data_IF_101104407782
#
_entry.id   IF_101104407782
#
_cell.length_a   1.000
_cell.length_b   1.000
_cell.length_c   1.000
_cell.angle_alpha   90.00
_cell.angle_beta   90.00
_cell.angle_gamma   90.00
#
_symmetry.space_group_name_H-M   'P 1'
#
loop_
_entity.id
_entity.type
_entity.pdbx_description
1 polymer ?
#
# COMPACT_ATOMS: atom_id res chain seq x y z
N UNK A 1 26.08 -105.67 -19.60
CA UNK A 1 27.04 -104.63 -19.52
C UNK A 1 26.58 -102.85 -18.87
N UNK A 2 27.16 -102.31 -17.86
CA UNK A 2 25.99 -101.56 -17.39
C UNK A 2 26.70 -100.24 -17.76
N UNK A 3 25.15 -98.96 -17.77
CA UNK A 3 25.62 -97.84 -18.11
C UNK A 3 25.78 -96.48 -17.09
N UNK A 4 26.76 -95.62 -17.28
CA UNK A 4 27.22 -94.71 -15.92
C UNK A 4 26.21 -93.57 -15.97
N UNK A 5 25.69 -93.34 -14.86
CA UNK A 5 25.09 -92.42 -14.68
C UNK A 5 25.84 -90.69 -14.12
N UNK A 6 25.40 -89.54 -15.02
CA UNK A 6 25.87 -88.57 -14.67
C UNK A 6 25.44 -87.36 -13.57
N UNK A 7 26.41 -86.80 -12.65
CA UNK A 7 25.61 -85.71 -11.92
C UNK A 7 25.59 -84.41 -11.96
N UNK A 8 25.23 -83.75 -12.30
CA UNK A 8 25.04 -82.12 -11.99
C UNK A 8 25.23 -81.43 -11.17
N UNK A 9 25.92 -80.52 -10.75
CA UNK A 9 25.87 -79.24 -9.59
C UNK A 9 25.72 -78.21 -10.24
N UNK A 10 24.82 -77.04 -9.99
CA UNK A 10 24.24 -75.90 -10.39
C UNK A 10 25.17 -74.64 -9.77
N UNK A 11 25.32 -73.71 -10.55
CA UNK A 11 26.06 -72.44 -10.49
C UNK A 11 24.94 -71.42 -9.51
N UNK A 12 24.80 -70.98 -8.51
CA UNK A 12 24.24 -69.91 -7.80
C UNK A 12 25.01 -69.73 -6.60
N UNK A 13 26.05 -68.37 -6.93
CA UNK A 13 26.76 -67.32 -5.98
C UNK A 13 27.20 -65.69 -6.13
N UNK A 14 27.21 -65.82 -7.35
CA UNK A 14 27.37 -64.47 -8.02
C UNK A 14 27.15 -63.31 -7.87
N UNK A 15 25.02 -63.53 -8.21
CA UNK A 15 24.20 -62.64 -8.30
C UNK A 15 24.05 -61.81 -7.21
N UNK A 16 23.87 -62.40 -5.78
CA UNK A 16 23.67 -61.87 -4.41
C UNK A 16 24.61 -60.95 -3.84
N UNK A 17 25.73 -61.09 -4.11
CA UNK A 17 26.97 -59.76 -3.58
C UNK A 17 26.54 -58.79 -4.19
N UNK A 18 26.72 -58.23 -5.68
CA UNK A 18 26.20 -57.39 -6.47
C UNK A 18 25.18 -56.18 -6.37
N UNK A 19 23.51 -57.47 -5.69
CA UNK A 19 22.58 -56.46 -5.33
C UNK A 19 22.80 -55.87 -3.93
N UNK A 20 23.54 -56.13 -3.22
CA UNK A 20 23.81 -55.76 -2.06
C UNK A 20 24.52 -54.76 -1.73
N UNK A 21 25.78 -54.61 -2.48
CA UNK A 21 26.24 -53.66 -2.69
C UNK A 21 25.91 -52.22 -3.35
N UNK A 22 25.30 -52.07 -4.09
CA UNK A 22 24.31 -51.46 -4.86
C UNK A 22 22.89 -50.64 -4.37
N UNK A 23 22.50 -51.77 -3.38
CA UNK A 23 21.61 -51.13 -2.69
C UNK A 23 21.76 -50.48 -1.27
N UNK A 24 23.03 -50.57 -0.47
CA UNK A 24 23.62 -50.10 0.20
C UNK A 24 23.91 -48.51 -0.34
N UNK A 25 24.65 -47.88 -1.24
CA UNK A 25 24.84 -47.02 -1.72
C UNK A 25 23.96 -46.22 -2.71
N UNK A 26 22.40 -46.75 -2.61
CA UNK A 26 21.10 -46.01 -3.09
C UNK A 26 20.68 -45.71 -1.87
N UNK A 27 20.76 -46.67 -0.47
CA UNK A 27 20.43 -46.28 0.97
C UNK A 27 21.11 -44.80 1.27
N UNK A 28 22.33 -44.72 1.58
CA UNK A 28 22.91 -43.89 1.36
C UNK A 28 23.26 -42.76 1.00
N UNK A 29 22.74 -42.48 -0.22
CA UNK A 29 22.45 -41.75 -1.24
C UNK A 29 21.11 -40.74 -0.92
N UNK A 30 19.65 -41.21 -0.82
CA UNK A 30 18.78 -41.35 -0.31
C UNK A 30 18.88 -40.36 1.26
N UNK A 31 19.96 -41.48 1.64
CA UNK A 31 19.96 -40.42 3.30
C UNK A 31 20.60 -39.37 3.34
N UNK A 32 21.53 -39.17 2.45
CA UNK A 32 22.15 -37.62 1.94
C UNK A 32 21.37 -37.04 1.69
N UNK A 33 20.43 -37.33 0.60
CA UNK A 33 19.39 -35.92 0.07
C UNK A 33 18.05 -35.46 1.32
N UNK A 34 18.12 -36.44 2.12
CA UNK A 34 16.76 -36.33 2.79
C UNK A 34 17.53 -35.20 3.97
N UNK A 35 18.89 -35.22 4.22
CA UNK A 35 19.58 -34.60 5.14
C UNK A 35 19.82 -32.99 4.58
N UNK A 36 19.97 -33.10 3.20
CA UNK A 36 20.08 -32.03 2.33
C UNK A 36 18.54 -31.25 2.33
N UNK A 37 17.45 -31.82 2.30
CA UNK A 37 16.32 -31.17 2.34
C UNK A 37 15.78 -30.85 3.46
N UNK A 38 15.82 -31.47 4.71
CA UNK A 38 15.85 -30.84 5.62
C UNK A 38 16.74 -29.87 5.97
N UNK A 39 17.91 -29.88 5.78
CA UNK A 39 18.30 -28.43 6.59
C UNK A 39 18.50 -27.41 5.39
N UNK A 40 17.57 -27.47 4.02
CA UNK A 40 17.40 -26.18 2.94
C UNK A 40 15.61 -26.00 3.54
N UNK A 41 15.22 -26.99 4.15
CA UNK A 41 14.13 -26.35 5.04
C UNK A 41 14.19 -25.76 6.33
N UNK A 42 14.80 -26.40 7.07
CA UNK A 42 15.36 -25.41 7.89
C UNK A 42 15.82 -24.07 7.98
N UNK A 43 16.84 -24.08 7.36
CA UNK A 43 17.24 -22.70 6.79
C UNK A 43 16.11 -21.58 5.98
N UNK A 44 15.39 -21.70 5.07
CA UNK A 44 14.40 -21.02 4.90
C UNK A 44 13.43 -21.22 5.87
N UNK A 45 12.96 -21.80 6.92
CA UNK A 45 12.04 -21.38 8.35
C UNK A 45 12.80 -20.40 8.93
N UNK A 46 13.91 -20.73 8.96
CA UNK A 46 14.59 -19.44 9.90
C UNK A 46 14.74 -18.16 9.23
N UNK A 47 15.22 -18.12 8.24
CA UNK A 47 15.64 -17.08 7.59
C UNK A 47 13.57 -15.77 7.16
N UNK A 48 12.94 -16.89 7.03
CA UNK A 48 11.51 -16.17 6.72
C UNK A 48 11.32 -15.85 8.18
N UNK A 49 11.35 -16.07 9.15
CA UNK A 49 10.85 -15.26 10.46
C UNK A 49 12.03 -14.34 10.69
N UNK A 50 12.25 -13.43 10.41
CA UNK A 50 13.28 -12.39 10.35
C UNK A 50 12.60 -11.14 9.68
N UNK A 51 11.66 -11.10 9.08
CA UNK A 51 10.71 -9.41 9.01
C UNK A 51 10.66 -8.81 10.36
N UNK A 52 11.61 -8.30 10.97
CA UNK A 52 11.83 -7.34 12.14
C UNK A 52 10.57 -6.62 11.39
N UNK A 53 9.66 -6.09 12.02
CA UNK A 53 8.77 -4.86 11.55
C UNK A 53 9.24 -3.98 12.79
N UNK A 54 10.41 -3.53 11.87
CA UNK A 54 10.40 -1.81 12.05
C UNK A 54 9.57 -1.28 11.92
N UNK A 55 9.03 -0.59 12.89
CA UNK A 55 8.49 0.73 13.28
C UNK A 55 9.14 1.73 12.70
N UNK A 56 9.21 1.84 11.71
CA UNK A 56 9.83 3.31 10.93
C UNK A 56 8.75 4.30 11.54
N UNK A 57 8.79 4.72 12.58
CA UNK A 57 7.78 6.16 12.96
C UNK A 57 8.25 7.09 11.19
N UNK A 58 7.41 7.66 11.27
CA UNK A 58 7.76 7.87 9.52
C UNK A 58 8.04 9.47 9.65
N UNK A 59 9.00 9.90 9.53
CA UNK A 59 10.04 10.76 9.65
C UNK A 59 9.36 11.74 8.36
N UNK A 60 8.72 12.78 9.44
CA UNK A 60 8.09 14.03 8.73
C UNK A 60 9.23 14.65 7.92
N UNK A 61 9.05 14.74 6.89
CA UNK A 61 10.29 15.84 6.32
C UNK A 61 9.47 17.07 5.97
N UNK A 62 9.22 17.46 6.57
CA UNK A 62 8.97 19.02 6.25
C UNK A 62 8.83 19.53 7.84
N UNK A 63 9.35 21.06 7.92
CA UNK A 63 9.09 21.82 8.81
C UNK A 63 7.88 22.23 9.04
N UNK A 64 7.40 22.65 10.66
CA UNK A 64 6.31 22.55 10.87
C UNK A 64 5.56 24.26 10.22
N UNK A 65 4.73 24.15 9.42
CA UNK A 65 4.43 25.43 8.52
C UNK A 65 3.45 25.75 9.66
N UNK A 66 3.27 27.67 9.40
CA UNK A 66 2.62 28.55 10.73
C UNK A 66 1.36 28.12 9.75
N UNK A 67 0.83 27.29 11.30
CA UNK A 67 -0.55 27.01 10.99
C UNK A 67 -1.61 27.89 11.97
N UNK A 68 -3.01 28.47 12.10
CA UNK A 68 -3.89 28.65 13.37
C UNK A 68 -3.37 28.35 14.41
N UNK A 69 -3.81 29.06 15.61
CA UNK A 69 -3.59 28.23 17.62
C UNK A 69 -4.54 27.36 16.98
N UNK A 70 -3.73 25.86 16.84
CA UNK A 70 -4.64 24.78 17.26
C UNK A 70 -6.00 24.28 18.43
N UNK A 71 -6.66 23.80 18.58
CA UNK A 71 -8.24 23.59 19.43
C UNK A 71 -7.28 21.83 19.32
N UNK A 72 -7.76 22.00 21.44
CA UNK A 72 -7.56 20.88 21.59
C UNK A 72 -9.05 20.47 21.82
N UNK A 73 -9.63 19.04 21.43
CA UNK A 73 -10.86 18.54 21.45
C UNK A 73 -10.54 17.15 22.11
N UNK A 74 -11.07 16.88 22.83
CA UNK A 74 -11.73 15.22 23.94
C UNK A 74 -12.43 14.63 23.40
N UNK A 75 -12.50 13.47 22.73
CA UNK A 75 -13.33 12.88 22.03
C UNK A 75 -13.25 11.34 22.74
N UNK A 76 -14.00 10.32 23.20
CA UNK A 76 -13.43 9.61 24.28
C UNK A 76 -12.47 9.21 25.04
N UNK A 77 -12.49 10.49 25.97
CA UNK A 77 -11.20 10.49 26.83
C UNK A 77 -9.90 10.86 26.14
N UNK A 78 -9.57 10.95 24.41
CA UNK A 78 -8.46 11.07 23.93
C UNK A 78 -8.45 12.73 23.50
N UNK A 79 -7.52 13.32 24.10
CA UNK A 79 -7.10 14.82 23.19
C UNK A 79 -6.62 14.43 21.85
N UNK A 80 -7.44 15.36 21.08
CA UNK A 80 -6.93 15.82 19.71
C UNK A 80 -6.49 17.50 19.41
N UNK A 81 -5.68 17.65 18.68
CA UNK A 81 -5.24 18.95 18.35
C UNK A 81 -5.59 19.12 16.55
N UNK A 82 -6.44 19.98 16.50
CA UNK A 82 -7.47 20.44 15.46
C UNK A 82 -6.75 21.77 15.30
N UNK A 83 -6.33 21.78 13.89
CA UNK A 83 -6.29 23.14 13.13
C UNK A 83 -7.31 23.13 12.00
N UNK A 84 -7.92 24.19 12.01
CA UNK A 84 -8.97 24.27 10.63
C UNK A 84 -8.61 25.75 9.62
N UNK A 85 -9.21 25.65 9.06
CA UNK A 85 -8.95 26.76 7.96
C UNK A 85 -9.57 27.13 7.12
N UNK A 86 -10.11 27.84 7.13
CA UNK A 86 -11.35 28.58 5.71
C UNK A 86 -10.75 29.05 5.06
N UNK A 87 -10.92 28.68 3.84
CA UNK A 87 -10.14 29.19 2.31
C UNK A 87 -11.27 29.86 1.13
N UNK A 88 -11.30 30.60 0.56
CA UNK A 88 -12.63 31.59 -0.56
C UNK A 88 -11.91 30.78 -1.56
N UNK A 89 -13.10 29.93 -1.89
CA UNK A 89 -12.89 28.90 -3.22
C UNK A 89 -12.32 29.43 -4.43
N UNK A 90 -12.17 30.92 -5.01
CA UNK A 90 -11.50 31.11 -5.63
C UNK A 90 -10.16 31.63 -5.57
N UNK A 91 -9.28 31.10 -4.40
CA UNK A 91 -8.07 31.79 -3.60
C UNK A 91 -7.67 30.20 -3.54
N UNK A 92 -8.11 28.67 -4.05
CA UNK A 92 -7.79 27.80 -3.52
C UNK A 92 -7.08 27.47 -4.83
N UNK A 93 -6.00 26.75 -4.60
CA UNK A 93 -4.90 26.26 -6.13
C UNK A 93 -4.63 24.84 -5.88
N UNK A 94 -4.68 23.88 -6.42
CA UNK A 94 -4.49 22.65 -6.79
C UNK A 94 -3.03 22.54 -7.25
N UNK A 95 -1.78 21.86 -6.82
CA UNK A 95 -0.55 21.28 -7.89
C UNK A 95 -0.30 20.14 -8.04
N UNK A 96 0.08 20.07 -9.00
CA UNK A 96 0.84 18.49 -9.05
C UNK A 96 1.94 18.39 -8.52
N UNK A 97 2.43 17.31 -7.68
CA UNK A 97 3.93 17.10 -7.01
C UNK A 97 4.16 15.70 -7.31
N UNK A 98 4.24 15.66 -8.49
CA UNK A 98 4.31 13.94 -8.66
C UNK A 98 5.71 13.55 -9.31
N UNK A 99 5.95 14.33 -10.89
CA UNK A 99 6.88 14.28 -11.23
C UNK A 99 8.19 15.16 -10.70
N UNK A 100 7.92 16.10 -10.74
CA UNK A 100 9.02 17.21 -10.29
C UNK A 100 9.02 17.37 -8.67
N UNK A 101 8.85 16.12 -7.96
CA UNK A 101 9.15 16.58 -6.27
C UNK A 101 9.60 18.02 -5.52
N UNK A 102 8.62 18.46 -4.73
CA UNK A 102 9.70 19.51 -4.20
C UNK A 102 8.69 19.33 -2.64
N UNK A 103 9.74 19.64 -1.83
CA UNK A 103 9.02 20.14 -0.77
C UNK A 103 7.91 20.91 0.09
N UNK A 104 7.17 20.49 1.05
CA UNK A 104 6.17 20.97 0.76
C UNK A 104 7.14 22.75 1.43
N UNK A 105 7.44 23.07 2.33
CA UNK A 105 8.14 24.08 2.87
C UNK A 105 8.86 25.10 1.47
N UNK A 106 9.38 24.15 0.17
CA UNK A 106 9.76 24.92 -0.47
C UNK A 106 8.36 25.50 -1.34
N UNK A 107 7.36 24.81 -1.90
CA UNK A 107 6.16 25.21 -2.45
C UNK A 107 5.78 26.21 -1.53
N UNK A 108 5.19 25.98 -0.61
CA UNK A 108 4.82 26.98 0.29
C UNK A 108 5.32 28.75 -0.05
N UNK A 109 6.80 28.47 0.06
CA UNK A 109 7.26 30.03 -0.02
C UNK A 109 7.22 30.23 -2.10
N UNK A 110 7.70 29.21 -3.04
CA UNK A 110 7.09 29.69 -3.97
C UNK A 110 5.78 30.30 -4.45
N UNK A 111 4.69 29.51 -4.31
CA UNK A 111 3.06 29.97 -4.44
C UNK A 111 3.21 30.51 -3.48
N UNK A 112 3.46 31.15 -2.38
CA UNK A 112 3.32 32.13 -1.57
C UNK A 112 2.05 31.94 -0.87
N UNK A 113 1.89 30.81 -0.47
CA UNK A 113 0.56 30.05 0.28
C UNK A 113 0.98 30.87 1.83
N UNK A 114 -0.96 31.02 2.02
CA UNK A 114 -1.54 31.41 3.34
C UNK A 114 -1.22 30.16 4.29
N UNK A 115 -1.76 29.06 3.35
CA UNK A 115 -1.99 28.13 4.07
C UNK A 115 -1.28 26.71 3.05
N UNK A 116 -0.95 25.86 3.38
CA UNK A 116 -0.46 24.54 2.42
C UNK A 116 -0.73 22.97 3.31
N UNK A 117 -1.66 22.40 2.88
CA UNK A 117 -1.92 20.94 3.13
C UNK A 117 -1.53 19.64 2.04
N UNK A 118 -1.54 18.61 2.23
CA UNK A 118 -1.60 17.90 0.95
C UNK A 118 -2.62 17.20 0.78
N UNK A 119 -2.93 17.29 -0.61
CA UNK A 119 -4.11 16.99 -1.47
C UNK A 119 -4.55 15.51 -1.08
N UNK A 120 -4.19 14.85 -2.37
CA UNK A 120 -4.88 13.48 -2.62
C UNK A 120 -3.90 12.40 -2.18
N UNK A 121 -4.31 10.89 -2.66
CA UNK A 121 -3.18 9.97 -2.43
C UNK A 121 -3.00 9.52 -3.77
N UNK A 122 -1.58 8.94 -3.97
CA UNK A 122 -0.45 8.54 -5.27
C UNK A 122 -0.06 7.24 -4.78
N UNK A 123 0.06 6.33 -6.04
CA UNK A 123 0.58 5.18 -5.97
C UNK A 123 2.40 5.14 -5.90
N UNK A 124 3.01 3.56 -5.94
CA UNK A 124 4.30 4.03 -5.41
C UNK A 124 4.79 4.64 -6.84
N UNK A 125 4.33 4.68 -7.85
CA UNK A 125 4.74 4.94 -8.91
C UNK A 125 4.77 6.65 -9.06
N UNK A 126 4.35 7.34 -8.19
CA UNK A 126 3.82 8.76 -8.06
C UNK A 126 2.58 8.98 -9.10
N UNK A 127 1.78 8.07 -9.22
CA UNK A 127 0.53 8.60 -9.94
C UNK A 127 -0.50 8.67 -8.50
N UNK A 128 -1.28 10.00 -9.37
CA UNK A 128 -2.54 9.65 -7.87
C UNK A 128 -3.53 9.10 -8.55
N UNK A 129 -4.30 8.78 -7.35
CA UNK A 129 -4.84 7.79 -7.50
C UNK A 129 -6.35 7.52 -8.09
N UNK A 130 -6.55 9.09 -8.72
CA UNK A 130 -7.91 8.91 -9.31
C UNK A 130 -8.61 10.20 -9.62
N UNK A 131 -9.15 11.33 -9.90
CA UNK A 131 -9.49 12.11 -10.86
C UNK A 131 -8.78 13.22 -9.56
N UNK A 132 -7.99 14.23 -11.11
CA UNK A 132 -6.84 15.28 -10.44
C UNK A 132 -7.06 16.21 -12.08
N UNK A 133 -7.46 17.07 -11.31
CA UNK A 133 -7.67 18.68 -12.16
C UNK A 133 -7.40 19.83 -11.62
N UNK A 134 -6.37 20.54 -12.55
CA UNK A 134 -5.74 20.96 -11.53
C UNK A 134 -5.44 22.47 -13.03
N UNK A 135 -6.52 23.85 -12.37
CA UNK A 135 -6.52 24.88 -13.81
C UNK A 135 -6.92 24.71 -14.80
N UNK A 136 -8.22 23.40 -15.06
CA UNK A 136 -8.69 23.37 -15.78
C UNK A 136 -8.41 21.96 -16.73
N UNK A 137 -7.11 21.73 -16.25
CA UNK A 137 -6.23 20.64 -17.02
C UNK A 137 -6.42 19.16 -16.03
N UNK A 138 -7.13 18.81 -16.56
CA UNK A 138 -7.45 17.04 -16.42
C UNK A 138 -6.16 16.32 -16.53
N UNK A 139 -5.33 16.40 -15.26
CA UNK A 139 -4.06 15.03 -15.46
C UNK A 139 -4.45 13.64 -15.03
N UNK A 140 -5.12 13.78 -14.88
CA UNK A 140 -5.92 12.13 -14.13
C UNK A 140 -7.54 12.21 -14.34
N UNK A 141 -8.18 10.78 -14.67
CA UNK A 141 -9.04 10.84 -15.20
C UNK A 141 -10.14 10.08 -13.55
N UNK A 142 -10.65 10.05 -13.41
CA UNK A 142 -11.80 9.79 -12.17
C UNK A 142 -11.91 7.74 -12.29
N UNK A 143 -11.91 7.59 -11.03
CA UNK A 143 -11.49 6.42 -11.15
C UNK A 143 -12.10 5.15 -9.82
N UNK A 144 -13.02 4.39 -10.04
CA UNK A 144 -14.35 3.97 -9.73
C UNK A 144 -13.82 3.33 -8.09
N UNK A 145 -13.62 3.83 -7.09
CA UNK A 145 -12.94 3.05 -6.27
C UNK A 145 -13.99 3.27 -4.56
N UNK A 146 -13.90 2.58 -3.70
CA UNK A 146 -14.75 2.34 -2.73
C UNK A 146 -14.33 3.31 -1.49
N UNK A 147 -13.31 3.32 -1.21
CA UNK A 147 -12.87 4.02 -0.53
C UNK A 147 -12.21 5.67 -0.78
N UNK A 148 -12.09 5.78 -1.76
CA UNK A 148 -11.60 7.02 -2.67
C UNK A 148 -12.94 7.46 -3.32
N UNK A 149 -14.03 7.51 -2.38
CA UNK A 149 -15.23 7.73 -3.33
C UNK A 149 -15.61 8.87 -3.43
N UNK A 150 -14.73 10.42 -2.69
CA UNK A 150 -15.13 11.65 -3.02
C UNK A 150 -14.53 12.83 -4.17
N UNK A 151 -14.91 13.13 -4.62
CA UNK A 151 -14.34 14.08 -5.38
C UNK A 151 -14.50 15.93 -4.83
N UNK A 152 -14.15 16.28 -4.45
CA UNK A 152 -13.74 17.75 -4.20
C UNK A 152 -12.90 18.48 -5.14
N UNK A 153 -14.26 19.64 -5.39
CA UNK A 153 -14.13 20.15 -7.12
C UNK A 153 -14.42 21.76 -6.96
N UNK A 154 -13.86 22.57 -7.70
CA UNK A 154 -14.42 23.81 -7.66
C UNK A 154 -14.13 24.09 -9.46
N UNK A 155 -15.67 25.02 -9.60
CA UNK A 155 -15.89 25.20 -10.93
C UNK A 155 -15.77 26.81 -11.36
N UNK A 156 -15.44 27.04 -12.40
CA UNK A 156 -15.15 28.55 -13.25
C UNK A 156 -15.71 29.52 -12.79
N UNK A 157 -17.23 29.38 -11.67
CA UNK A 157 -17.87 30.53 -11.06
C UNK A 157 -17.01 29.95 -9.43
N UNK A 158 -16.09 29.26 -9.74
CA UNK A 158 -16.05 29.21 -8.15
C UNK A 158 -16.43 28.81 -7.33
N UNK A 159 -17.55 28.33 -7.79
CA UNK A 159 -18.79 26.99 -6.85
C UNK A 159 -17.99 25.59 -6.46
N UNK A 160 -17.43 25.88 -5.06
CA UNK A 160 -16.79 24.33 -4.44
C UNK A 160 -18.07 23.50 -4.24
N UNK A 161 -17.94 21.79 -4.60
CA UNK A 161 -18.28 20.77 -4.02
C UNK A 161 -18.18 19.91 -4.25
N UNK A 162 -18.92 18.60 -2.82
CA UNK A 162 -18.12 17.02 -2.55
C UNK A 162 -18.83 16.27 -3.23
N UNK A 163 -18.91 15.26 -4.70
CA UNK A 163 -19.57 14.64 -5.05
C UNK A 163 -18.91 13.35 -5.29
N UNK A 164 -19.66 11.97 -5.18
CA UNK A 164 -19.28 10.96 -5.47
C UNK A 164 -18.93 10.38 -6.77
N UNK A 165 -18.98 11.00 -7.93
CA UNK A 165 -18.53 11.63 -9.23
C UNK A 165 -18.49 12.60 -10.19
N UNK A 166 -17.38 12.60 -11.00
CA UNK A 166 -16.90 13.82 -11.47
C UNK A 166 -18.67 14.55 -11.87
N UNK A 167 -18.38 15.81 -11.78
CA UNK A 167 -19.16 16.49 -12.24
C UNK A 167 -19.53 16.76 -13.14
N UNK A 168 -20.46 17.66 -14.71
CA UNK A 168 -20.62 17.59 -15.87
C UNK A 168 -20.12 18.78 -15.77
N UNK A 169 -19.98 19.75 -15.18
CA UNK A 169 -19.42 21.59 -15.47
C UNK A 169 -17.96 21.04 -15.75
N UNK A 170 -17.84 22.47 -16.65
CA UNK A 170 -16.41 22.38 -16.35
C UNK A 170 -15.30 23.26 -15.41
N UNK A 171 -14.60 21.91 -14.95
CA UNK A 171 -14.23 22.30 -13.35
C UNK A 171 -13.01 23.02 -13.90
N UNK A 172 -12.47 23.84 -12.83
CA UNK A 172 -11.32 24.76 -12.40
C UNK A 172 -10.03 23.53 -11.56
N UNK A 173 -11.03 23.08 -10.71
CA UNK A 173 -10.41 22.38 -9.79
C UNK A 173 -10.72 20.94 -9.60
N UNK A 174 -10.33 19.65 -9.29
CA UNK A 174 -10.95 18.51 -8.82
C UNK A 174 -9.88 17.68 -7.74
N UNK A 175 -10.05 16.74 -7.02
CA UNK A 175 -9.60 16.27 -6.36
C UNK A 175 -10.61 15.02 -5.95
N UNK A 176 -10.01 13.64 -7.05
CA UNK A 176 -10.85 12.86 -5.88
C UNK A 176 -10.01 12.25 -4.75
N UNK A 177 -10.45 12.01 -3.67
CA UNK A 177 -9.99 11.44 -2.48
C UNK A 177 -11.11 11.00 -1.73
N UNK A 178 -10.86 10.32 -0.38
CA UNK A 178 -11.87 9.97 0.40
C UNK A 178 -11.54 9.41 2.19
N UNK A 179 -12.33 8.48 2.68
CA UNK A 179 -13.71 8.20 2.25
C UNK A 179 -14.84 9.78 2.06
N UNK A 180 -15.27 9.79 1.89
CA UNK A 180 -16.96 10.84 1.84
C UNK A 180 -17.44 10.84 3.44
N UNK A 181 -17.32 11.72 4.19
CA UNK A 181 -17.47 11.14 5.83
C UNK A 181 -18.75 12.15 6.00
N UNK A 182 -19.40 13.18 5.71
CA UNK A 182 -20.90 13.06 5.61
C UNK A 182 -21.57 13.73 4.07
N UNK A 183 -22.53 13.29 4.26
CA UNK A 183 -23.14 13.62 3.00
C UNK A 183 -24.64 13.83 3.48
N UNK A 184 -25.67 15.26 2.55
CA UNK A 184 -26.62 15.40 2.68
C UNK A 184 -26.84 15.57 4.60
N UNK A 185 -26.05 16.02 5.63
CA UNK A 185 -26.38 16.79 6.53
C UNK A 185 -26.46 15.51 7.92
N UNK A 186 -26.16 14.43 7.03
CA UNK A 186 -25.97 12.83 7.55
C UNK A 186 -24.55 12.41 8.34
N UNK A 187 -23.95 12.27 8.49
CA UNK A 187 -22.83 11.07 8.77
C UNK A 187 -22.87 9.87 7.89
N UNK A 188 -21.68 9.61 7.29
CA UNK A 188 -22.02 8.28 6.11
C UNK A 188 -21.22 7.03 7.36
N UNK A 189 -22.08 6.03 6.92
CA UNK A 189 -21.40 4.54 7.64
C UNK A 189 -19.88 4.30 6.88
N UNK A 190 -18.68 3.89 7.63
CA UNK A 190 -17.70 3.84 6.71
C UNK A 190 -17.14 2.15 7.37
N UNK A 191 -17.40 1.51 6.27
CA UNK A 191 -16.93 0.20 6.11
C UNK A 191 -15.51 0.34 5.86
N UNK A 192 -14.41 0.50 6.95
CA UNK A 192 -12.65 0.72 7.16
C UNK A 192 -12.36 -0.84 7.26
N UNK A 193 -11.36 -1.25 6.48
CA UNK A 193 -11.00 -2.69 6.53
C UNK A 193 -10.04 -2.76 8.06
N UNK A 194 -9.14 -1.41 7.71
CA UNK A 194 -8.28 -0.98 8.61
C UNK A 194 -8.80 0.52 8.97
N UNK A 195 -9.25 0.64 10.19
CA UNK A 195 -9.48 2.17 10.95
C UNK A 195 -8.49 2.07 12.24
N UNK A 196 -7.33 2.68 12.06
CA UNK A 196 -6.46 3.32 13.11
C UNK A 196 -6.33 4.69 13.68
N UNK A 197 -6.42 5.09 14.65
CA UNK A 197 -5.91 6.41 14.82
C UNK A 197 -4.85 6.72 13.94
N UNK A 198 -4.62 7.93 13.11
CA UNK A 198 -3.84 8.73 12.78
C UNK A 198 -4.03 10.26 11.90
N UNK A 199 -3.13 10.70 11.70
CA UNK A 199 -3.42 12.35 11.55
C UNK A 199 -4.09 12.88 10.14
N UNK A 200 -4.99 13.22 10.26
CA UNK A 200 -5.85 13.51 9.00
C UNK A 200 -6.15 14.72 8.64
N UNK A 201 -6.45 15.42 6.98
CA UNK A 201 -6.67 15.94 6.64
C UNK A 201 -8.10 15.88 6.30
N UNK A 202 -9.03 16.73 6.19
CA UNK A 202 -10.53 16.48 6.00
C UNK A 202 -10.69 17.76 5.00
N UNK A 203 -11.16 18.06 4.14
CA UNK A 203 -12.21 19.04 3.71
C UNK A 203 -13.34 19.36 3.98
N UNK A 204 -14.33 20.38 3.73
CA UNK A 204 -15.38 20.42 4.17
C UNK A 204 -15.95 21.81 3.31
N UNK A 205 -17.19 21.33 3.00
CA UNK A 205 -17.70 22.69 2.31
C UNK A 205 -19.44 23.34 3.06
N UNK A 206 -19.44 24.63 2.94
CA UNK A 206 -20.67 25.23 4.35
C UNK A 206 -21.84 26.38 3.01
#
# INVERSE_FOLDING_TARGET
MPQLYNRVKPHYSSYFIWYNHNVRKIKLAIGVLALCTASAVLWFTVNVSSDKNTTLSPSVLGDPLPFPVPVQVVINKQTYTVDTVAANASLVSLYANFTKQARASDLFKEYSCKTLVNGGFYTEDLNPTGLFVSEGNTLFAFQKNSLLNGVLSINYVDTPRITRETPEDSLRLALQTGPVLVENGSAVELSLARDKQARRIVAAIT
#
